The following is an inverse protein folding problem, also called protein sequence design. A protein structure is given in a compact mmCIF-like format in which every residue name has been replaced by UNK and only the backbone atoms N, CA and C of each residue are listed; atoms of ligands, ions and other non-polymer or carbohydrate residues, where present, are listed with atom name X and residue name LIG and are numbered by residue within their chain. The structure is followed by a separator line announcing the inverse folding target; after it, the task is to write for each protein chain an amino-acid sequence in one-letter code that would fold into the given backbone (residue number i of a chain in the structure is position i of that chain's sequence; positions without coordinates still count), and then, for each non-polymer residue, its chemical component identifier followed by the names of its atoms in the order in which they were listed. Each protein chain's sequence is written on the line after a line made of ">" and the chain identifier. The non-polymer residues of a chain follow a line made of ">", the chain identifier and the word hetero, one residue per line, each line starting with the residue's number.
data_IF_763554436426
#
_entry.id   IF_763554436426
#
_cell.length_a   1.000
_cell.length_b   1.000
_cell.length_c   1.000
_cell.angle_alpha   90.00
_cell.angle_beta   90.00
_cell.angle_gamma   90.00
#
_symmetry.space_group_name_H-M   'P 1'
#
loop_
_entity.id
_entity.type
_entity.pdbx_description
1 polymer ?
#
# COMPACT_ATOMS: atom_id res chain seq x y z
N UNK A 1 1.02 -4.80 -18.23
CA UNK A 1 1.30 -5.44 -16.79
C UNK A 1 0.33 -5.65 -16.08
N UNK A 2 -0.51 -6.81 -15.52
CA UNK A 2 -1.41 -6.81 -14.42
C UNK A 2 -0.47 -6.86 -13.19
N UNK A 3 -0.16 -6.26 -12.75
CA UNK A 3 0.22 -5.86 -11.55
C UNK A 3 -0.42 -4.92 -10.51
N UNK A 4 -1.42 -4.83 -9.56
CA UNK A 4 -2.05 -3.73 -8.67
C UNK A 4 -1.00 -3.58 -7.66
N UNK A 5 -0.41 -2.08 -7.68
CA UNK A 5 0.66 -1.36 -6.93
C UNK A 5 -0.62 -0.73 -5.50
N UNK A 6 0.09 -0.91 -4.77
CA UNK A 6 -0.63 -0.30 -3.08
C UNK A 6 0.40 0.46 -2.74
N UNK A 7 1.01 1.93 -2.17
CA UNK A 7 1.57 2.35 -1.04
C UNK A 7 0.64 2.42 0.01
N UNK A 8 1.48 1.89 1.22
CA UNK A 8 1.52 1.66 2.63
C UNK A 8 2.23 2.58 3.13
N UNK A 9 1.86 3.66 4.06
CA UNK A 9 2.39 4.88 4.55
C UNK A 9 2.36 5.11 5.78
N UNK A 10 2.93 5.48 6.96
CA UNK A 10 2.80 5.60 8.26
C UNK A 10 2.55 7.81 8.33
N UNK A 11 2.83 8.12 7.37
CA UNK A 11 2.92 9.27 6.82
C UNK A 11 1.40 10.22 6.70
N UNK A 12 1.11 11.21 6.87
CA UNK A 12 -0.08 12.22 6.78
C UNK A 12 -0.62 11.61 5.55
N UNK A 13 -2.18 11.50 5.66
CA UNK A 13 -2.69 11.48 4.35
C UNK A 13 -2.44 12.49 3.13
N UNK A 14 -2.47 13.74 3.07
CA UNK A 14 -1.90 14.64 2.37
C UNK A 14 -0.51 14.11 1.22
N UNK A 15 0.58 13.95 2.25
CA UNK A 15 1.75 13.69 1.72
C UNK A 15 1.72 12.51 1.45
N UNK A 16 0.94 11.28 1.43
CA UNK A 16 1.07 10.07 1.00
C UNK A 16 0.26 10.38 -0.31
N UNK A 17 -0.76 11.04 -0.91
CA UNK A 17 -1.67 10.73 -1.98
C UNK A 17 -0.90 12.42 -2.73
N UNK A 18 -0.32 13.35 -2.37
CA UNK A 18 0.49 13.55 -3.28
C UNK A 18 1.86 12.88 -4.08
N UNK A 19 2.48 11.59 -2.99
CA UNK A 19 3.14 11.36 -3.62
C UNK A 19 2.84 10.56 -4.82
N UNK A 20 1.51 10.07 -4.10
CA UNK A 20 1.16 8.31 -5.11
C UNK A 20 0.33 8.89 -6.22
N UNK A 21 -0.08 10.03 -6.55
CA UNK A 21 -0.52 10.76 -7.53
C UNK A 21 0.54 11.12 -8.69
N UNK A 22 2.26 11.87 -8.26
CA UNK A 22 3.21 12.02 -9.05
C UNK A 22 3.62 10.74 -9.89
N UNK A 23 3.31 9.28 -9.11
CA UNK A 23 3.44 8.29 -9.36
C UNK A 23 2.50 7.50 -10.34
N UNK A 24 1.23 7.76 -10.00
CA UNK A 24 0.28 7.25 -10.66
C UNK A 24 -0.04 6.35 -9.96
N UNK A 25 0.26 5.76 -8.47
CA UNK A 25 -0.42 4.76 -7.49
C UNK A 25 -1.67 5.05 -7.14
N UNK A 26 -2.81 4.43 -7.39
CA UNK A 26 -4.14 4.61 -7.45
C UNK A 26 -4.65 3.73 -6.07
N UNK A 27 -3.77 3.05 -4.79
CA UNK A 27 -4.11 2.31 -4.06
C UNK A 27 -3.38 3.43 -2.75
N UNK A 28 -4.13 3.60 -1.76
CA UNK A 28 -3.07 4.43 -1.22
C UNK A 28 -3.72 3.96 0.65
N UNK A 29 -2.89 3.67 1.56
CA UNK A 29 -3.27 3.65 2.99
C UNK A 29 -2.22 4.72 3.44
N UNK A 30 -2.87 5.58 4.09
CA UNK A 30 -2.00 6.55 4.71
C UNK A 30 -2.17 6.31 6.26
N UNK A 31 -1.17 6.60 6.75
CA UNK A 31 -1.07 6.55 8.83
C UNK A 31 -1.35 5.25 9.42
N UNK A 32 -0.50 4.10 8.29
CA UNK A 32 -0.43 2.85 8.79
C UNK A 32 0.58 2.91 9.74
N UNK A 33 0.20 1.62 10.50
CA UNK A 33 0.98 1.11 11.56
C UNK A 33 1.82 0.06 11.44
N UNK A 34 2.29 -0.33 12.08
CA UNK A 34 3.48 -1.57 11.59
C UNK A 34 2.37 -3.21 11.71
N UNK A 35 1.60 -3.13 12.34
CA UNK A 35 0.40 -4.42 12.34
C UNK A 35 -0.78 -4.24 11.55
N UNK A 36 -0.44 -2.92 10.99
CA UNK A 36 -1.87 -2.76 10.23
C UNK A 36 -1.50 -2.66 8.03
N UNK A 37 -0.42 -3.14 8.18
CA UNK A 37 0.71 -2.83 7.13
C UNK A 37 0.44 -4.78 6.59
N UNK A 38 1.11 -5.36 8.00
CA UNK A 38 0.83 -6.92 8.10
C UNK A 38 -0.29 -7.57 7.59
N UNK A 39 -1.41 -7.09 8.26
CA UNK A 39 -3.05 -7.59 7.92
C UNK A 39 -3.64 -6.93 6.55
N UNK A 40 -3.24 -6.36 5.92
CA UNK A 40 -3.30 -5.20 4.71
C UNK A 40 -2.74 -6.68 4.12
N UNK A 41 -1.20 -7.11 3.90
CA UNK A 41 -1.19 -8.19 3.15
C UNK A 41 -1.29 -9.41 2.84
N UNK A 42 -2.36 -10.13 4.46
CA UNK A 42 -2.98 -11.14 4.64
C UNK A 42 -4.14 -10.86 3.88
N UNK A 43 -4.86 -9.53 4.06
CA UNK A 43 -6.04 -9.44 3.22
C UNK A 43 -6.04 -9.49 1.72
N UNK A 44 -4.97 -9.35 1.26
CA UNK A 44 -4.74 -9.48 -0.62
C UNK A 44 -4.22 -11.00 -0.66
N UNK A 45 -3.31 -11.79 0.21
CA UNK A 45 -3.52 -12.60 -0.15
C UNK A 45 -4.28 -13.83 -0.19
N UNK A 46 -5.40 -13.51 1.27
CA UNK A 46 -6.67 -14.23 1.29
C UNK A 46 -7.89 -14.44 -0.19
N UNK A 47 -7.42 -12.77 -0.58
CA UNK A 47 -8.06 -12.79 -2.13
C UNK A 47 -7.99 -13.46 -3.07
N UNK A 48 -6.71 -13.72 -2.82
CA UNK A 48 -5.92 -14.84 -3.83
C UNK A 48 -4.91 -13.93 -4.59
N UNK A 49 -4.64 -13.13 -4.14
CA UNK A 49 -3.51 -12.06 -5.09
C UNK A 49 -2.14 -12.90 -4.39
N UNK A 50 -1.17 -12.79 -5.41
CA UNK A 50 0.33 -13.46 -4.37
C UNK A 50 1.00 -11.84 -4.50
N UNK A 51 1.77 -11.64 -3.42
CA UNK A 51 2.18 -10.30 -3.05
C UNK A 51 3.32 -10.30 -3.21
N UNK A 52 4.06 -9.14 -3.22
CA UNK A 52 5.37 -8.96 -3.10
C UNK A 52 5.52 -7.46 -2.07
N UNK A 53 6.54 -7.85 -1.39
CA UNK A 53 6.28 -5.98 -0.41
C UNK A 53 7.80 -5.55 -0.71
N UNK A 54 8.05 -4.22 -0.63
CA UNK A 54 8.99 -3.77 -1.02
C UNK A 54 8.76 -2.64 0.89
N UNK A 55 9.90 -2.26 1.02
CA UNK A 55 10.13 -1.70 2.35
C UNK A 55 11.15 -2.36 3.45
N UNK A 56 10.90 -1.61 4.37
CA UNK A 56 12.03 -2.09 5.62
C UNK A 56 11.01 -2.31 6.46
#
# INVERSE_FOLDING_TARGET
>A
MGIQVWMLTGDSRAAAEAVAHSIGIKHVQAGTLPGQKAKKIQALQARGHRVCMLGD
#
